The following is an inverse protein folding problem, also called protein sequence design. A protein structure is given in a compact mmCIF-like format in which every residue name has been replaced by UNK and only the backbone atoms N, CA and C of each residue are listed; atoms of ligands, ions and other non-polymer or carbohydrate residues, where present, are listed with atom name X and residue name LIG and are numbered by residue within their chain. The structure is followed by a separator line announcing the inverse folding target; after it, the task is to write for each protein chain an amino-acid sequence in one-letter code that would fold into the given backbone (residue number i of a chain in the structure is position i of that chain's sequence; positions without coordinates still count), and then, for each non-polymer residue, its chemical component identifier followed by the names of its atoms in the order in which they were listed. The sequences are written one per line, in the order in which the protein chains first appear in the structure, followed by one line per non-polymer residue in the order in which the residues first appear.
data_IF_288666923917
#
_entry.id   IF_288666923917
#
_cell.length_a   1.000
_cell.length_b   1.000
_cell.length_c   1.000
_cell.angle_alpha   90.00
_cell.angle_beta   90.00
_cell.angle_gamma   90.00
#
_symmetry.space_group_name_H-M   'P 1'
#
loop_
_entity.id
_entity.type
_entity.pdbx_description
1 polymer ?
#
# COMPACT_ATOMS: atom_id res chain seq x y z
N UNK A 1 11.29 9.57 2.44
CA UNK A 1 10.76 8.60 1.10
C UNK A 1 9.36 7.67 1.13
N UNK A 2 8.94 7.64 0.25
CA UNK A 2 7.34 7.49 0.03
C UNK A 2 7.10 6.56 -0.79
N UNK A 3 6.77 5.27 -0.15
CA UNK A 3 6.48 3.81 -0.77
C UNK A 3 4.86 3.77 -1.27
N UNK A 4 4.74 3.50 -2.15
CA UNK A 4 3.12 2.82 -2.69
C UNK A 4 3.17 1.16 -2.95
N UNK A 5 2.53 1.01 -1.82
CA UNK A 5 2.39 -0.79 -2.21
C UNK A 5 0.59 -1.25 -2.44
N UNK A 6 1.16 -2.02 -3.64
CA UNK A 6 -0.99 -3.19 -4.13
C UNK A 6 -0.49 -3.54 -3.34
N UNK A 7 -1.21 -3.88 -2.10
CA UNK A 7 -1.62 -5.22 -1.16
C UNK A 7 -2.99 -5.59 -1.35
N UNK A 8 -3.26 -6.59 -0.45
CA UNK A 8 -4.27 -7.50 -0.43
C UNK A 8 -4.38 -9.12 0.20
N UNK A 9 -2.50 -9.29 0.56
CA UNK A 9 -2.23 -10.45 1.38
C UNK A 9 -1.64 -10.38 2.04
N UNK A 10 -1.54 -11.43 3.09
CA UNK A 10 -0.48 -11.17 4.19
C UNK A 10 0.85 -10.78 4.24
N UNK A 11 1.00 -11.28 3.05
CA UNK A 11 2.90 -11.05 2.72
C UNK A 11 2.97 -9.20 2.07
N UNK A 12 1.66 -8.93 1.98
CA UNK A 12 1.85 -7.33 1.45
C UNK A 12 1.11 -6.38 3.04
N UNK A 13 0.94 -7.02 4.22
CA UNK A 13 0.70 -6.32 5.35
C UNK A 13 1.73 -6.53 5.92
N UNK A 14 2.70 -7.36 5.65
CA UNK A 14 3.82 -7.84 6.82
C UNK A 14 4.81 -6.49 6.32
N UNK A 15 5.10 -6.87 4.97
CA UNK A 15 5.70 -5.70 3.98
C UNK A 15 5.86 -4.63 4.49
N UNK A 16 4.57 -3.84 5.06
CA UNK A 16 3.80 -2.78 4.84
C UNK A 16 4.49 -2.05 6.18
N UNK A 17 4.07 -3.00 6.86
CA UNK A 17 4.89 -3.09 8.96
C UNK A 17 6.22 -2.94 8.61
N UNK A 18 6.80 -3.63 8.46
CA UNK A 18 8.53 -3.46 8.34
C UNK A 18 8.80 -2.29 7.42
N UNK A 19 8.69 -1.70 6.53
CA UNK A 19 9.01 -0.41 5.96
C UNK A 19 8.48 0.92 6.91
N UNK A 20 7.24 0.38 7.80
CA UNK A 20 6.96 2.18 8.32
C UNK A 20 7.50 1.35 9.84
N UNK A 21 8.13 0.40 10.35
CA UNK A 21 9.15 0.54 11.14
C UNK A 21 10.59 1.00 10.98
N UNK A 22 10.85 1.04 9.75
CA UNK A 22 12.06 1.43 9.87
C UNK A 22 12.16 2.86 8.85
N UNK A 23 10.81 3.60 9.18
CA UNK A 23 10.52 5.03 9.05
C UNK A 23 10.13 5.48 7.90
N UNK A 24 9.87 4.47 6.75
CA UNK A 24 9.46 4.84 5.66
C UNK A 24 8.13 5.32 5.41
N UNK A 25 7.78 6.03 4.76
CA UNK A 25 6.25 6.32 4.79
C UNK A 25 5.49 5.74 3.68
N UNK A 26 4.50 5.06 3.85
CA UNK A 26 3.96 3.74 3.43
C UNK A 26 2.86 4.29 2.92
N UNK A 27 2.22 4.27 1.84
CA UNK A 27 0.68 4.43 1.06
C UNK A 27 0.20 2.54 0.35
N UNK A 28 -1.23 2.64 1.14
CA UNK A 28 -1.41 0.85 1.14
C UNK A 28 -2.51 0.96 0.15
N UNK A 29 -2.78 0.55 -1.32
CA UNK A 29 -3.61 -0.05 -1.88
C UNK A 29 -4.46 -1.33 -1.88
N UNK A 30 -5.89 -1.29 -1.22
CA UNK A 30 -6.06 -2.44 -1.76
C UNK A 30 -7.66 -2.81 -2.44
N UNK A 31 -8.06 -3.81 -3.15
CA UNK A 31 -8.89 -3.65 -4.10
C UNK A 31 -10.42 -3.63 -3.46
N UNK A 32 -10.10 -4.14 -1.90
CA UNK A 32 -11.75 -4.46 -1.91
C UNK A 32 -11.28 -4.31 -0.13
N UNK A 33 -12.54 -4.48 0.62
CA UNK A 33 -12.73 -4.04 1.73
C UNK A 33 -12.13 -5.36 2.88
N UNK A 34 -12.22 -6.22 2.29
CA UNK A 34 -11.71 -7.37 2.88
C UNK A 34 -10.63 -7.00 3.07
N UNK A 35 -9.59 -7.07 1.80
CA UNK A 35 -8.80 -6.34 1.25
C UNK A 35 -7.79 -5.21 2.85
N UNK A 36 -8.80 -4.46 2.82
CA UNK A 36 -8.22 -3.35 3.96
C UNK A 36 -8.15 -3.94 5.42
N UNK A 37 -9.58 -4.80 5.81
CA UNK A 37 -9.41 -4.89 7.27
C UNK A 37 -8.46 -6.30 7.43
N UNK A 38 -7.87 -7.02 6.52
CA UNK A 38 -6.73 -7.63 6.66
C UNK A 38 -5.61 -6.80 6.54
N UNK A 39 -5.15 -5.89 5.97
CA UNK A 39 -4.07 -4.96 6.20
C UNK A 39 -4.14 -4.27 7.96
N UNK A 40 -5.27 -4.02 8.30
CA UNK A 40 -5.48 -3.10 8.79
C UNK A 40 -4.83 -1.63 9.58
N UNK A 41 -4.66 -1.55 10.49
CA UNK A 41 -4.50 0.01 10.73
C UNK A 41 -3.21 -0.23 11.58
N UNK A 42 -1.85 0.56 11.24
CA UNK A 42 -0.90 0.63 12.02
C UNK A 42 -0.35 2.38 12.04
N UNK A 43 0.56 2.80 12.46
CA UNK A 43 1.48 3.81 12.87
C UNK A 43 2.09 3.77 11.14
N UNK A 44 2.34 5.23 10.66
CA UNK A 44 3.03 5.07 9.37
C UNK A 44 2.61 4.43 8.36
N UNK A 45 1.43 3.76 8.37
CA UNK A 45 0.50 3.14 6.88
C UNK A 45 -0.47 4.10 6.52
N UNK A 46 -0.59 4.11 5.62
CA UNK A 46 -1.65 4.41 5.38
C UNK A 46 -2.84 4.10 4.48
N UNK A 47 -3.92 3.75 4.29
CA UNK A 47 -4.51 2.21 3.47
C UNK A 47 -5.51 3.08 2.92
N UNK A 48 -5.96 2.95 1.48
CA UNK A 48 -7.11 3.27 0.74
C UNK A 48 -7.36 2.10 0.23
N UNK A 49 -8.88 1.74 0.21
CA UNK A 49 -9.76 1.02 -0.25
C UNK A 49 -10.26 1.16 -1.92
N UNK A 50 -10.28 0.35 -2.30
CA UNK A 50 -10.63 0.53 -3.90
C UNK A 50 -10.10 0.15 -4.74
N UNK A 51 -10.44 0.01 -6.24
CA UNK A 51 -10.25 -0.85 -7.26
C UNK A 51 -9.77 0.57 -8.02
N UNK A 52 -8.11 0.89 -9.01
CA UNK A 52 -7.15 1.72 -9.76
C UNK A 52 -7.65 1.21 -10.91
N UNK A 53 -7.59 2.22 -11.76
CA UNK A 53 -7.58 1.89 -13.04
C UNK A 53 -5.95 2.41 -13.42
N UNK A 54 -5.54 1.35 -14.73
CA UNK A 54 -4.35 1.45 -14.83
C UNK A 54 -3.77 2.87 -15.01
N UNK A 55 -4.60 3.83 -15.36
CA UNK A 55 -4.22 5.01 -15.39
C UNK A 55 -3.94 5.66 -14.08
N UNK A 56 -4.86 5.61 -13.16
CA UNK A 56 -5.01 5.97 -11.88
C UNK A 56 -3.85 5.42 -11.15
N UNK A 57 -2.85 4.42 -10.92
CA UNK A 57 -1.88 3.21 -10.84
C UNK A 57 -0.72 4.09 -11.23
N UNK A 58 -0.93 4.17 -12.32
CA UNK A 58 0.51 5.31 -12.89
C UNK A 58 0.30 6.63 -12.74
N UNK A 59 -0.24 7.73 -12.44
CA UNK A 59 -0.61 8.83 -11.45
C UNK A 59 0.18 8.63 -9.97
N UNK A 60 -0.11 7.41 -9.39
CA UNK A 60 0.41 7.14 -8.11
C UNK A 60 2.33 6.48 -8.30
N UNK A 61 2.12 5.61 -9.37
CA UNK A 61 3.99 5.81 -9.59
C UNK A 61 4.58 7.14 -9.28
N UNK A 62 3.89 7.83 -10.22
CA UNK A 62 4.46 8.76 -10.36
C UNK A 62 4.75 9.99 -9.03
N UNK A 63 4.01 10.13 -8.30
CA UNK A 63 3.91 10.49 -6.69
C UNK A 63 5.17 10.22 -5.58
N UNK A 64 5.29 8.64 -6.01
CA UNK A 64 6.12 7.57 -5.04
C UNK A 64 7.03 7.57 -5.30
N UNK A 65 8.14 7.74 -4.86
CA UNK A 65 9.29 7.35 -5.05
C UNK A 65 9.93 5.89 -5.53
N UNK A 66 8.69 4.51 -5.10
CA UNK A 66 9.09 3.80 -5.43
C UNK A 66 7.89 2.83 -5.63
N UNK A 67 7.19 1.95 -5.88
CA UNK A 67 5.80 1.02 -5.97
C UNK A 67 6.05 -0.37 -6.13
N UNK A 68 5.25 -0.92 -5.09
CA UNK A 68 5.79 -2.32 -4.96
C UNK A 68 4.05 -3.18 -5.50
N UNK A 69 4.25 -3.95 -6.19
CA UNK A 69 2.67 -4.88 -6.33
C UNK A 69 2.90 -6.35 -5.41
N UNK A 70 2.05 -6.25 -4.37
CA UNK A 70 2.45 -7.54 -3.71
C UNK A 70 0.94 -7.87 -4.05
N UNK A 71 0.37 -8.42 -4.65
CA UNK A 71 -0.60 -8.77 -4.57
C UNK A 71 -0.82 -10.36 -5.23
#
# INVERSE_FOLDING_TARGET
MKICLFSGTSDGREMSKRLAEIGIDVSVYVATEYGGEEQGEAEGIEVSVGRKTEEEMRELMLKHDLCIDAT
#
